data_IF_738111203891
#
_entry.id   IF_738111203891
#
_cell.length_a   1.000
_cell.length_b   1.000
_cell.length_c   1.000
_cell.angle_alpha   90.00
_cell.angle_beta   90.00
_cell.angle_gamma   90.00
#
_symmetry.space_group_name_H-M   'P 1'
#
loop_
_entity.id
_entity.type
_entity.pdbx_description
1 polymer ?
#
# COMPACT_ATOMS: atom_id res chain seq x y z
N UNK A 1 29.95 1.16 10.00
CA UNK A 1 28.74 1.06 9.81
C UNK A 1 28.50 -0.37 9.25
N UNK A 2 28.46 -1.49 9.48
CA UNK A 2 28.27 -2.52 9.12
C UNK A 2 26.74 -2.95 8.74
N UNK A 3 26.46 -3.50 7.62
CA UNK A 3 25.23 -3.38 7.19
C UNK A 3 24.00 -2.61 6.45
N UNK A 4 23.96 -1.53 6.49
CA UNK A 4 23.59 -0.62 6.42
C UNK A 4 22.88 -0.80 4.67
N UNK A 5 24.00 -1.04 3.55
CA UNK A 5 23.49 -1.41 2.65
C UNK A 5 22.17 -2.05 2.06
N UNK A 6 22.26 -3.01 3.34
CA UNK A 6 21.43 -4.25 3.41
C UNK A 6 19.98 -3.89 4.32
N UNK A 7 19.81 -2.54 4.34
CA UNK A 7 18.38 -2.09 5.24
C UNK A 7 18.22 -1.54 4.07
N UNK A 8 19.08 -0.30 3.22
CA UNK A 8 18.27 0.20 2.12
C UNK A 8 17.83 -0.78 1.47
N UNK A 9 18.08 -1.83 1.03
CA UNK A 9 17.77 -2.99 0.12
C UNK A 9 16.47 -3.47 0.82
N UNK A 10 16.48 -3.51 2.00
CA UNK A 10 14.81 -3.81 2.76
C UNK A 10 14.30 -3.16 2.35
N UNK A 11 14.09 -2.17 2.76
CA UNK A 11 13.68 -1.06 2.61
C UNK A 11 13.19 -0.08 1.12
N UNK A 12 13.55 -0.60 0.34
CA UNK A 12 13.41 -0.83 -1.34
C UNK A 12 12.67 -1.72 -1.44
N UNK A 13 12.78 -2.97 -1.08
CA UNK A 13 11.62 -3.94 -1.41
C UNK A 13 10.21 -3.76 -0.67
N UNK A 14 10.30 -3.09 0.24
CA UNK A 14 8.90 -3.56 0.93
C UNK A 14 8.49 -1.94 0.58
N UNK A 15 8.41 -0.97 -0.65
CA UNK A 15 8.40 0.03 -1.04
C UNK A 15 7.65 -0.07 -2.22
N UNK A 16 8.37 -1.57 -3.08
CA UNK A 16 7.99 -2.04 -4.18
C UNK A 16 6.68 -2.97 -3.65
N UNK A 17 6.44 -3.82 -2.64
CA UNK A 17 5.37 -4.38 -2.41
C UNK A 17 4.24 -3.52 -1.79
N UNK A 18 4.33 -2.81 -1.26
CA UNK A 18 3.68 -1.57 -0.57
C UNK A 18 2.72 -1.12 -1.83
N UNK A 19 4.20 -0.76 -3.26
CA UNK A 19 3.46 0.29 -4.16
C UNK A 19 1.83 -1.03 -5.20
N UNK A 20 2.57 -2.15 -4.69
CA UNK A 20 1.90 -3.41 -5.68
C UNK A 20 0.68 -3.68 -5.02
N UNK A 21 0.19 -3.21 -3.64
CA UNK A 21 -0.62 -3.23 -2.74
C UNK A 21 -1.90 -1.97 -3.05
N UNK A 22 -0.80 -0.93 -2.73
CA UNK A 22 -1.49 0.20 -2.93
C UNK A 22 -2.78 -0.37 -4.28
N UNK A 23 -2.29 -0.46 -5.44
CA UNK A 23 -2.77 -0.81 -6.69
C UNK A 23 -3.79 -1.97 -6.75
N UNK A 24 -3.70 -3.08 -6.18
CA UNK A 24 -4.35 -4.42 -5.53
C UNK A 24 -5.85 -3.73 -4.69
N UNK A 25 -5.41 -2.88 -3.89
CA UNK A 25 -6.39 -2.82 -2.92
C UNK A 25 -7.49 -1.02 -4.04
N UNK A 26 -7.16 -0.57 -4.56
CA UNK A 26 -7.52 -0.04 -5.90
C UNK A 26 -8.39 -0.51 -6.64
N UNK A 27 -7.94 -1.53 -7.25
CA UNK A 27 -8.72 -2.98 -7.82
C UNK A 27 -9.91 -3.07 -6.91
N UNK A 28 -9.54 -3.67 -6.08
CA UNK A 28 -10.74 -4.27 -5.07
C UNK A 28 -11.66 -3.37 -4.79
N UNK A 29 -11.20 -2.17 -4.08
CA UNK A 29 -12.28 -1.03 -3.56
C UNK A 29 -13.04 -1.12 -5.07
N UNK A 30 -12.65 -0.52 -6.09
CA UNK A 30 -13.60 -0.30 -7.20
C UNK A 30 -14.42 -1.51 -8.15
N UNK A 31 -14.28 -2.59 -7.40
CA UNK A 31 -15.21 -3.71 -7.72
C UNK A 31 -16.32 -4.51 -6.58
N UNK A 32 -15.78 -4.07 -5.24
CA UNK A 32 -16.60 -3.35 -4.36
C UNK A 32 -17.59 -2.43 -4.58
N UNK A 33 -17.36 -1.25 -5.21
CA UNK A 33 -18.47 -0.08 -5.95
C UNK A 33 -19.35 -0.83 -7.05
N UNK A 34 -19.24 -1.87 -7.09
CA UNK A 34 -19.68 -2.21 -8.31
C UNK A 34 -20.83 -2.88 -7.66
N UNK A 35 -20.72 -3.55 -6.59
CA UNK A 35 -21.87 -5.07 -6.51
C UNK A 35 -22.57 -3.87 -5.45
N UNK A 36 -22.01 -2.82 -4.54
CA UNK A 36 -23.26 -2.25 -3.85
C UNK A 36 -23.67 -1.05 -4.66
N UNK A 37 -23.42 -0.84 -6.02
CA UNK A 37 -24.27 -0.26 -6.72
C UNK A 37 -25.65 -1.00 -7.36
N UNK A 38 -25.11 -2.42 -7.68
CA UNK A 38 -26.20 -2.98 -8.31
C UNK A 38 -27.30 -3.30 -7.07
N UNK A 39 -27.12 -3.12 -5.80
CA UNK A 39 -28.00 -3.08 -4.90
C UNK A 39 -29.39 -2.23 -4.73
N UNK A 40 -28.75 -1.22 -5.48
CA UNK A 40 -29.94 -0.03 -5.63
C UNK A 40 -31.29 -0.57 -6.93
N UNK A 41 -30.68 -1.64 -7.69
CA UNK A 41 -31.54 -2.04 -8.88
C UNK A 41 -31.94 -3.52 -7.91
N UNK A 42 -31.50 -4.06 -6.65
CA UNK A 42 -31.73 -5.45 -6.41
C UNK A 42 -31.99 -5.32 -5.28
N UNK A 43 -33.08 -5.88 -4.52
CA UNK A 43 -32.69 -6.28 -3.35
C UNK A 43 -32.01 -7.19 -2.77
N UNK A 44 -31.06 -7.08 -1.75
CA UNK A 44 -30.16 -7.66 -1.70
C UNK A 44 -30.19 -8.13 0.72
N UNK A 45 -30.20 -8.92 0.88
CA UNK A 45 -30.42 -9.12 2.03
C UNK A 45 -29.11 -8.21 2.90
N UNK A 46 -30.10 -7.79 4.07
CA UNK A 46 -28.60 -6.82 4.68
C UNK A 46 -27.41 -6.95 5.39
N UNK A 47 -27.40 -8.66 5.53
CA UNK A 47 -26.54 -9.60 5.75
C UNK A 47 -25.26 -9.55 4.87
N UNK A 48 -25.45 -9.59 3.59
CA UNK A 48 -24.80 -9.20 2.38
C UNK A 48 -24.37 -8.08 2.56
N UNK A 49 -25.06 -6.72 2.61
CA UNK A 49 -24.79 -5.36 2.23
C UNK A 49 -24.07 -5.10 3.49
N UNK A 50 -23.70 -5.77 4.66
CA UNK A 50 -23.03 -5.03 5.56
C UNK A 50 -21.87 -5.66 5.78
N UNK A 51 -21.87 -7.16 5.29
CA UNK A 51 -20.57 -7.73 4.56
C UNK A 51 -19.86 -6.79 3.53
N UNK A 52 -19.89 -6.70 2.79
CA UNK A 52 -19.49 -5.30 1.57
C UNK A 52 -19.42 -4.10 2.36
N UNK A 53 -20.14 -3.72 2.90
CA UNK A 53 -19.72 -2.04 3.88
C UNK A 53 -18.43 -2.71 4.78
N UNK A 54 -18.52 -3.46 5.36
CA UNK A 54 -16.90 -3.72 6.41
C UNK A 54 -15.59 -4.80 5.34
N UNK A 55 -16.03 -4.68 4.37
CA UNK A 55 -15.19 -4.91 3.28
C UNK A 55 -14.51 -3.74 2.86
N UNK A 56 -15.50 -2.90 2.30
CA UNK A 56 -15.31 -1.33 1.90
C UNK A 56 -14.00 -0.73 2.86
N UNK A 57 -14.91 -0.84 4.17
CA UNK A 57 -13.64 -0.06 5.02
C UNK A 57 -12.69 -0.78 5.22
N UNK A 58 -12.74 -1.72 5.35
CA UNK A 58 -11.11 -2.14 5.68
C UNK A 58 -9.94 -2.40 4.41
N UNK A 59 -10.91 -2.15 3.62
CA UNK A 59 -9.71 -2.21 2.06
C UNK A 59 -9.93 -0.55 2.02
N UNK A 60 -10.22 0.52 2.63
CA UNK A 60 -9.73 1.65 2.84
C UNK A 60 -9.01 2.13 3.52
N UNK A 61 -8.91 1.25 4.92
CA UNK A 61 -8.00 1.63 6.31
C UNK A 61 -6.31 0.84 5.13
N UNK A 62 -6.82 -0.58 4.92
CA UNK A 62 -5.70 -1.02 4.27
C UNK A 62 -4.90 -0.40 3.21
N UNK A 63 -5.43 0.57 2.31
CA UNK A 63 -4.86 1.08 1.31
C UNK A 63 -4.20 2.45 1.98
N UNK A 64 -5.28 3.18 2.66
CA UNK A 64 -4.46 4.19 3.88
C UNK A 64 -3.26 3.73 4.50
N UNK A 65 -3.18 2.53 5.01
CA UNK A 65 -1.80 2.13 5.52
C UNK A 65 -0.30 2.15 4.21
N UNK A 66 -1.00 1.26 2.98
CA UNK A 66 0.02 0.74 2.18
C UNK A 66 0.52 2.12 1.60
N UNK A 67 -0.29 3.53 1.26
CA UNK A 67 0.22 4.80 1.09
C UNK A 67 1.48 5.37 1.74
N UNK A 68 1.14 5.47 3.57
CA UNK A 68 1.99 5.69 4.48
C UNK A 68 3.17 4.79 4.06
N UNK A 69 3.37 3.53 4.19
CA UNK A 69 4.55 2.99 4.13
C UNK A 69 5.44 3.06 2.52
N UNK A 70 4.45 3.54 1.93
CA UNK A 70 5.31 3.26 0.87
C UNK A 70 5.70 4.83 0.20
N UNK A 71 5.16 6.20 1.29
CA UNK A 71 5.83 7.29 1.25
C UNK A 71 7.36 7.04 2.48
N UNK A 72 6.79 6.57 3.48
CA UNK A 72 7.97 6.52 4.08
C UNK A 72 9.28 6.11 3.73
N UNK A 73 8.87 4.72 2.98
CA UNK A 73 9.94 3.75 1.97
C UNK A 73 10.82 4.69 1.27
N UNK A 74 9.91 5.12 0.06
CA UNK A 74 10.55 6.00 -0.98
C UNK A 74 11.32 6.99 -0.11
N UNK A 75 11.18 7.75 0.82
CA UNK A 75 12.00 8.57 1.80
C UNK A 75 13.62 8.28 2.41
N UNK A 76 13.22 6.62 3.33
CA UNK A 76 13.73 6.60 4.06
C UNK A 76 15.35 5.53 2.45
N UNK A 77 14.72 5.00 1.29
CA UNK A 77 15.38 4.35 0.26
C UNK A 77 16.07 5.35 -0.55
N UNK A 78 15.42 6.58 -0.95
CA UNK A 78 16.05 7.72 -1.21
C UNK A 78 17.36 8.12 -0.55
N UNK A 79 16.84 8.34 0.69
CA UNK A 79 17.60 9.17 1.90
C UNK A 79 19.62 8.02 1.94
N UNK A 80 19.14 6.53 1.83
CA UNK A 80 19.63 5.60 1.51
C UNK A 80 20.89 5.37 0.65
N UNK A 81 20.25 5.57 -0.75
CA UNK A 81 20.95 5.45 -1.88
C UNK A 81 22.08 6.76 -1.92
N UNK A 82 21.67 8.25 -1.25
CA UNK A 82 21.88 8.82 -1.96
C UNK A 82 23.05 9.41 -0.42
N UNK A 83 23.25 8.96 1.01
CA UNK A 83 24.23 8.55 1.47
C UNK A 83 25.21 7.36 1.04
N UNK A 84 24.29 6.38 0.68
CA UNK A 84 25.82 5.25 -0.15
C UNK A 84 27.12 6.25 -1.03
N UNK A 85 26.13 6.71 -1.96
CA UNK A 85 26.99 7.47 -2.50
C UNK A 85 28.14 9.16 -2.54
N UNK A 86 27.50 9.30 -1.08
CA UNK A 86 28.26 10.33 -0.43
C UNK A 86 29.44 9.45 0.17
N UNK A 87 29.35 7.97 0.69
CA UNK A 87 30.57 7.33 1.67
C UNK A 87 31.22 6.79 0.35
N UNK A 88 30.66 6.87 -0.85
CA UNK A 88 32.00 6.22 -2.23
C UNK A 88 32.85 7.32 -2.32
N UNK A 89 32.26 8.65 -2.56
CA UNK A 89 32.99 9.49 -2.98
C UNK A 89 34.52 10.09 -1.88
N UNK A 90 34.09 9.73 -0.78
CA UNK A 90 35.05 9.79 0.33
C UNK A 90 35.57 8.99 1.09
N UNK A 91 35.58 7.92 -0.09
CA UNK A 91 36.45 6.18 0.24
C UNK A 91 37.31 6.35 -0.53
#
# INVERSE_FOLDING_TARGET
>A
MTGYKRKVIIWTIITIIAFISIIALSIFLSKLGGVLKLHEYVTLDQKIIDTYNFARSYTIGGLAFACIIFMMGLIISYAGIKSWKYVEMFS
#
